data_IF_670064927985
#
_entry.id   IF_670064927985
#
_cell.length_a   1.000
_cell.length_b   1.000
_cell.length_c   1.000
_cell.angle_alpha   90.00
_cell.angle_beta   90.00
_cell.angle_gamma   90.00
#
_symmetry.space_group_name_H-M   'P 1'
#
loop_
_entity.id
_entity.type
_entity.pdbx_description
1 polymer ?
#
# COMPACT_ATOMS: atom_id res chain seq x y z
N UNK A 1 -11.06 23.95 -1.06
CA UNK A 1 -9.99 23.15 -1.29
C UNK A 1 -9.99 22.35 -2.29
N UNK A 2 -8.52 22.39 -3.47
CA UNK A 2 -8.43 22.50 -4.33
C UNK A 2 -7.89 20.61 -3.98
N UNK A 3 -7.49 19.41 -5.52
CA UNK A 3 -7.51 18.59 -5.20
C UNK A 3 -5.74 18.32 -4.84
N UNK A 4 -4.74 19.29 -5.09
CA UNK A 4 -3.25 19.47 -4.75
C UNK A 4 -3.23 19.70 -3.00
N UNK A 5 -4.05 20.80 -2.51
CA UNK A 5 -4.49 21.41 -1.15
C UNK A 5 -4.91 19.62 0.05
N UNK A 6 -5.07 18.99 -1.14
CA UNK A 6 -6.28 17.31 -0.21
C UNK A 6 -5.02 16.61 -0.25
N UNK A 7 -4.02 16.70 -0.87
CA UNK A 7 -2.77 15.83 -1.11
C UNK A 7 -1.41 16.07 -0.46
N UNK A 8 -1.68 17.60 -0.46
CA UNK A 8 -0.38 18.13 0.57
C UNK A 8 -0.76 18.28 1.92
N UNK A 9 -2.28 18.16 2.66
CA UNK A 9 -2.51 18.50 3.18
C UNK A 9 -2.96 16.85 4.17
N UNK A 10 -2.55 15.89 3.43
CA UNK A 10 -3.20 14.08 3.31
C UNK A 10 -2.50 13.54 4.82
N UNK A 11 -1.32 14.38 5.34
CA UNK A 11 -0.70 13.86 6.52
C UNK A 11 -1.52 14.63 8.02
N UNK A 12 -1.97 15.75 8.13
CA UNK A 12 -3.03 16.30 9.11
C UNK A 12 -4.23 15.62 9.06
N UNK A 13 -4.58 15.68 8.03
CA UNK A 13 -6.20 14.69 7.96
C UNK A 13 -6.16 13.55 8.07
N UNK A 14 -4.90 12.70 7.48
CA UNK A 14 -5.17 11.50 8.17
C UNK A 14 -5.08 11.40 9.93
N UNK A 15 -4.24 12.36 10.63
CA UNK A 15 -3.46 12.30 11.88
C UNK A 15 -4.94 12.77 13.19
N UNK A 16 -5.47 13.91 11.94
CA UNK A 16 -7.43 14.33 12.76
C UNK A 16 -8.25 12.69 12.81
N UNK A 17 -8.05 12.09 11.68
CA UNK A 17 -8.99 10.72 10.97
C UNK A 17 -8.72 9.80 12.06
N UNK A 18 -7.35 9.40 12.43
CA UNK A 18 -7.02 8.75 13.47
C UNK A 18 -7.22 9.00 14.68
N UNK A 19 -7.20 10.10 15.22
CA UNK A 19 -7.16 10.35 16.75
C UNK A 19 -9.16 10.24 16.47
N UNK A 20 -9.70 10.86 15.75
CA UNK A 20 -11.08 10.84 15.59
C UNK A 20 -11.50 9.24 15.68
N UNK A 21 -11.01 8.24 15.01
CA UNK A 21 -11.00 6.61 15.39
C UNK A 21 -10.93 6.44 16.10
N UNK A 22 -10.03 6.90 17.08
CA UNK A 22 -9.35 6.18 18.36
C UNK A 22 -10.57 6.05 19.49
N UNK A 23 -10.60 7.87 19.41
CA UNK A 23 -11.49 8.22 20.61
C UNK A 23 -13.30 7.27 20.80
N UNK A 24 -13.58 7.46 19.30
CA UNK A 24 -14.84 6.89 18.77
C UNK A 24 -14.87 5.61 19.17
N UNK A 25 -13.91 4.45 18.80
CA UNK A 25 -13.47 2.76 19.44
C UNK A 25 -13.51 2.93 20.40
N UNK A 26 -13.12 4.20 21.29
CA UNK A 26 -12.80 4.09 22.98
C UNK A 26 -14.11 4.07 23.14
N UNK A 27 -15.00 5.39 23.12
CA UNK A 27 -16.41 5.31 23.31
C UNK A 27 -17.35 5.01 23.28
N UNK A 28 -17.59 4.25 22.43
CA UNK A 28 -18.76 3.70 21.72
C UNK A 28 -17.93 1.96 20.59
N UNK A 29 -17.67 0.80 21.82
CA UNK A 29 -17.00 -0.11 21.30
C UNK A 29 -18.28 -0.80 20.33
N UNK A 30 -19.95 -0.90 20.86
CA UNK A 30 -20.51 -1.18 20.37
C UNK A 30 -20.68 -0.69 18.40
N UNK A 31 -20.44 0.21 18.31
CA UNK A 31 -20.47 1.33 16.85
C UNK A 31 -19.36 0.51 16.04
N UNK A 32 -18.16 -0.13 16.64
CA UNK A 32 -16.64 -0.24 16.14
C UNK A 32 -17.10 -2.05 16.09
N UNK A 33 -17.89 -2.67 16.07
CA UNK A 33 -18.53 -3.88 15.72
C UNK A 33 -19.05 -3.92 14.76
N UNK A 34 -20.03 -3.03 14.39
CA UNK A 34 -21.06 -2.74 13.07
C UNK A 34 -20.15 -2.33 12.04
N UNK A 35 -19.32 -1.13 12.22
CA UNK A 35 -18.45 -0.99 11.71
C UNK A 35 -17.60 -1.53 10.93
N UNK A 36 -17.15 -2.74 11.74
CA UNK A 36 -16.43 -3.98 11.04
C UNK A 36 -17.01 -4.09 9.87
N UNK A 37 -18.01 -4.67 9.55
CA UNK A 37 -18.65 -5.67 8.31
C UNK A 37 -18.23 -4.54 7.54
N UNK A 38 -18.06 -2.89 7.36
CA UNK A 38 -17.88 -1.99 6.30
C UNK A 38 -16.19 -1.82 5.82
N UNK A 39 -15.25 -2.52 6.70
CA UNK A 39 -14.04 -2.34 6.21
C UNK A 39 -13.74 -2.64 4.65
N UNK A 40 -13.96 -4.38 4.85
CA UNK A 40 -14.10 -4.71 3.59
C UNK A 40 -14.59 -4.16 2.33
N UNK A 41 -15.37 -3.77 2.46
CA UNK A 41 -15.99 -2.56 0.70
C UNK A 41 -15.25 -0.88 1.27
N UNK A 42 -15.03 -0.63 1.86
CA UNK A 42 -14.11 0.34 2.11
C UNK A 42 -13.04 0.27 1.07
N UNK A 43 -12.16 -0.65 2.15
CA UNK A 43 -11.21 -0.79 1.08
C UNK A 43 -10.96 -1.10 -0.40
N UNK A 44 -12.54 -1.88 -0.99
CA UNK A 44 -12.15 -2.45 -2.21
C UNK A 44 -12.65 -0.82 -2.78
N UNK A 45 -13.22 0.17 -2.13
CA UNK A 45 -13.57 1.37 -3.14
C UNK A 45 -12.41 2.17 -3.28
N UNK A 46 -11.81 2.40 -2.39
CA UNK A 46 -10.07 2.77 -2.04
C UNK A 46 -9.20 2.26 -3.22
N UNK A 47 -9.07 1.02 -3.19
CA UNK A 47 -8.08 0.22 -4.09
C UNK A 47 -8.53 0.60 -5.54
N UNK A 48 -10.17 0.32 -5.77
CA UNK A 48 -10.85 0.86 -6.63
C UNK A 48 -10.05 2.59 -7.14
N UNK A 49 -10.29 3.09 -6.44
CA UNK A 49 -9.99 4.89 -6.81
C UNK A 49 -8.37 5.04 -6.91
N UNK A 50 -7.48 4.41 -6.21
CA UNK A 50 -6.23 4.29 -6.53
C UNK A 50 -5.78 3.67 -8.04
N UNK A 51 -6.30 2.50 -8.24
CA UNK A 51 -5.54 1.88 -9.15
C UNK A 51 -6.05 2.80 -10.65
N UNK A 52 -7.30 3.41 -10.65
CA UNK A 52 -7.80 4.37 -11.43
C UNK A 52 -6.66 5.62 -11.72
N UNK A 53 -6.31 5.79 -10.70
CA UNK A 53 -4.72 6.72 -10.67
C UNK A 53 -3.40 6.23 -11.18
N UNK A 54 -3.48 5.23 -11.70
CA UNK A 54 -2.28 4.46 -12.32
C UNK A 54 -2.33 4.62 -13.87
N UNK A 55 -1.35 5.72 -14.39
CA UNK A 55 -1.44 5.64 -15.94
C UNK A 55 -1.09 4.23 -16.94
N UNK A 56 -2.53 3.43 -16.64
CA UNK A 56 -1.84 2.59 -17.05
C UNK A 56 -1.11 2.12 -19.12
N UNK A 57 -1.42 3.08 -19.74
CA UNK A 57 -1.11 3.73 -20.95
C UNK A 57 -0.24 3.89 -21.00
N UNK A 58 0.87 4.31 -19.67
CA UNK A 58 2.35 5.20 -20.16
C UNK A 58 3.60 4.19 -19.36
N UNK A 59 2.78 3.04 -19.04
CA UNK A 59 3.90 1.94 -18.21
C UNK A 59 4.59 1.90 -18.57
N UNK A 60 5.26 1.83 -19.99
CA UNK A 60 6.06 2.03 -20.96
C UNK A 60 7.25 2.96 -20.65
N UNK A 61 7.04 4.27 -20.41
CA UNK A 61 7.79 5.14 -20.03
C UNK A 61 8.45 5.16 -18.64
N UNK A 62 7.45 4.51 -17.67
CA UNK A 62 7.88 4.15 -16.40
C UNK A 62 9.13 2.95 -16.57
N UNK A 63 9.01 2.20 -17.14
CA UNK A 63 9.82 0.86 -16.94
C UNK A 63 11.41 0.82 -17.95
N UNK A 64 10.96 2.85 -18.83
CA UNK A 64 12.22 2.44 -19.50
C UNK A 64 13.48 2.97 -18.81
N UNK A 65 13.63 3.47 -17.43
CA UNK A 65 14.55 3.31 -17.21
C UNK A 65 14.80 2.65 -15.94
N UNK A 66 15.71 1.60 -16.51
CA UNK A 66 16.44 0.48 -16.33
C UNK A 66 17.20 0.20 -14.75
N UNK A 67 18.20 1.62 -14.68
CA UNK A 67 18.40 1.59 -13.51
C UNK A 67 17.71 2.24 -12.21
N UNK A 68 16.73 2.72 -12.53
CA UNK A 68 15.60 3.20 -11.45
C UNK A 68 15.61 1.70 -10.97
N UNK A 69 14.59 1.13 -11.87
CA UNK A 69 13.67 0.23 -12.06
C UNK A 69 14.53 -1.10 -11.08
N UNK A 70 15.67 -1.62 -11.44
CA UNK A 70 16.35 -2.74 -10.43
C UNK A 70 17.29 -2.38 -9.40
N UNK A 71 17.43 -0.74 -8.64
CA UNK A 71 17.21 -0.08 -7.39
C UNK A 71 15.81 -0.32 -6.54
N UNK A 72 14.76 -0.02 -7.27
CA UNK A 72 13.64 0.13 -6.75
C UNK A 72 13.19 -1.51 -6.39
N UNK A 73 13.14 -2.56 -7.41
CA UNK A 73 13.07 -3.94 -7.58
C UNK A 73 14.25 -4.42 -6.17
N UNK A 74 15.19 -4.22 -6.35
CA UNK A 74 16.32 -4.80 -5.30
C UNK A 74 15.77 -3.93 -3.97
N UNK A 75 15.73 -3.13 -3.67
CA UNK A 75 15.49 -2.32 -2.28
C UNK A 75 14.06 -3.24 -1.96
N UNK A 76 13.10 -3.43 -3.03
CA UNK A 76 11.96 -3.64 -2.42
C UNK A 76 11.57 -5.68 -1.88
N UNK A 77 12.20 -6.00 -3.03
CA UNK A 77 12.39 -7.50 -2.78
C UNK A 77 13.92 -8.28 -2.37
N UNK A 78 14.65 -7.49 -1.78
CA UNK A 78 16.01 -8.25 -1.56
C UNK A 78 16.20 -7.56 -0.26
N UNK A 79 16.14 -5.81 -0.04
CA UNK A 79 16.46 -5.85 1.21
C UNK A 79 15.64 -5.33 2.00
N UNK A 80 14.55 -5.28 2.07
CA UNK A 80 13.40 -5.30 2.91
C UNK A 80 13.51 -6.62 3.21
N UNK A 81 13.53 -7.43 2.44
CA UNK A 81 12.67 -9.14 3.16
C UNK A 81 14.16 -9.63 3.95
N UNK A 82 15.83 -9.13 3.40
CA UNK A 82 16.19 -9.57 4.16
C UNK A 82 16.57 -8.78 5.63
N UNK A 83 16.57 -7.19 5.84
CA UNK A 83 16.04 -6.52 6.79
C UNK A 83 14.88 -7.02 7.73
N UNK A 84 13.27 -7.34 7.08
CA UNK A 84 12.69 -7.95 8.06
C UNK A 84 12.94 -9.44 8.47
N UNK A 85 13.72 -10.36 7.96
CA UNK A 85 14.39 -11.49 8.02
C UNK A 85 14.74 -11.47 9.45
N UNK A 86 15.92 -10.34 9.13
CA UNK A 86 17.07 -10.26 10.43
C UNK A 86 16.19 -9.79 11.81
N UNK A 87 15.02 -8.66 11.31
CA UNK A 87 14.11 -8.01 12.87
C UNK A 87 13.32 -8.92 13.28
N UNK A 88 12.95 -9.97 12.73
CA UNK A 88 12.26 -10.96 12.82
C UNK A 88 12.56 -12.21 13.51
N UNK A 89 13.78 -12.74 13.54
CA UNK A 89 14.80 -13.66 14.21
C UNK A 89 14.76 -13.46 15.60
N UNK A 90 14.36 -12.10 16.41
CA UNK A 90 14.03 -12.50 17.71
C UNK A 90 12.18 -12.39 17.97
N UNK A 91 11.59 -12.38 17.59
CA UNK A 91 10.39 -12.56 17.45
C UNK A 91 9.98 -14.42 17.65
N UNK A 92 10.54 -14.82 16.65
CA UNK A 92 10.61 -16.63 16.64
C UNK A 92 9.26 -17.56 17.42
N UNK A 93 9.35 -16.67 18.67
CA UNK A 93 8.71 -17.65 19.93
C UNK A 93 7.12 -17.24 19.78
N UNK A 94 7.17 -16.38 19.02
CA UNK A 94 5.34 -15.45 19.16
C UNK A 94 4.68 -15.53 17.49
N UNK A 95 4.51 -17.19 16.96
CA UNK A 95 3.89 -16.91 16.11
C UNK A 95 3.00 -16.30 15.40
N UNK A 96 1.93 -15.77 16.00
CA UNK A 96 0.74 -14.88 15.54
C UNK A 96 1.31 -13.37 15.41
N UNK A 97 2.15 -12.96 16.26
CA UNK A 97 3.21 -12.18 15.88
C UNK A 97 3.75 -11.56 14.94
N UNK A 98 4.73 -12.93 14.69
CA UNK A 98 5.45 -12.70 13.57
C UNK A 98 4.38 -12.89 12.48
N UNK A 99 3.52 -13.57 12.19
CA UNK A 99 3.07 -13.76 10.93
C UNK A 99 2.29 -12.50 10.52
N UNK A 100 1.71 -11.88 11.45
CA UNK A 100 1.46 -10.34 10.97
C UNK A 100 2.07 -9.32 11.18
N UNK A 101 3.56 -9.22 11.82
CA UNK A 101 4.60 -8.35 11.45
C UNK A 101 4.90 -9.00 9.43
N UNK A 102 5.30 -10.21 9.43
CA UNK A 102 5.16 -10.53 8.07
C UNK A 102 4.96 -10.26 7.42
N UNK A 103 3.38 -10.25 7.65
CA UNK A 103 2.49 -9.56 6.13
C UNK A 103 2.40 -8.11 6.15
N UNK A 104 2.46 -7.25 7.17
CA UNK A 104 3.24 -6.21 7.36
C UNK A 104 3.91 -5.24 6.52
N UNK A 105 5.28 -5.66 7.00
CA UNK A 105 6.30 -5.41 6.53
C UNK A 105 6.66 -5.89 5.09
N UNK A 106 6.27 -7.03 4.49
CA UNK A 106 6.36 -7.41 3.11
C UNK A 106 5.50 -7.11 2.16
N UNK A 107 4.61 -6.60 2.25
CA UNK A 107 3.53 -6.39 1.79
C UNK A 107 3.53 -4.33 1.58
N UNK A 108 4.43 -4.19 0.69
CA UNK A 108 4.79 -2.42 0.92
C UNK A 108 3.23 -2.08 -0.20
N UNK A 109 2.58 -1.04 0.58
CA UNK A 109 1.39 -0.48 -0.05
C UNK A 109 2.16 0.87 -0.35
N UNK A 110 1.65 1.62 -1.87
CA UNK A 110 2.96 2.05 -2.58
C UNK A 110 1.79 3.72 -2.33
N UNK A 111 0.79 3.22 -1.64
CA UNK A 111 -0.03 4.77 -1.64
C UNK A 111 0.40 6.48 -1.20
N UNK A 112 0.80 6.03 -0.40
CA UNK A 112 1.97 6.76 0.53
C UNK A 112 3.43 7.13 -0.53
N UNK A 113 4.25 6.44 -0.32
CA UNK A 113 5.14 6.48 -1.06
C UNK A 113 5.38 7.41 -2.27
N UNK A 114 4.41 7.55 -2.98
CA UNK A 114 4.00 8.43 -4.09
C UNK A 114 4.60 10.13 -3.55
N UNK A 115 3.97 9.94 -2.50
CA UNK A 115 3.61 11.55 -2.26
C UNK A 115 4.85 11.59 -1.28
N UNK A 116 5.20 10.50 -0.03
CA UNK A 116 6.93 11.21 -0.02
C UNK A 116 7.85 11.06 -0.78
N UNK A 117 7.88 10.26 -2.11
CA UNK A 117 8.71 10.40 -3.16
C UNK A 117 8.76 12.15 -4.16
N UNK A 118 7.42 12.50 -3.63
CA UNK A 118 6.98 14.32 -4.11
C UNK A 118 7.88 14.97 -3.33
N UNK A 119 7.57 14.54 -2.02
CA UNK A 119 8.11 15.83 -1.10
C UNK A 119 9.41 15.70 -0.91
N UNK A 120 10.15 14.19 -1.06
CA UNK A 120 12.14 14.33 -1.30
C UNK A 120 12.46 14.87 -2.45
N UNK A 121 11.65 15.27 -3.25
CA UNK A 121 11.69 15.47 -5.03
C UNK A 121 12.24 14.48 -5.55
N UNK A 122 11.90 13.18 -5.86
CA UNK A 122 12.21 12.25 -6.33
C UNK A 122 11.19 12.36 -7.35
N UNK A 123 11.07 11.00 -8.47
CA UNK A 123 10.11 11.17 -9.60
C UNK A 123 9.07 10.15 -9.29
N UNK A 124 7.79 11.08 -8.54
CA UNK A 124 6.51 10.53 -7.69
C UNK A 124 6.07 10.25 -9.60
N UNK A 125 6.02 10.27 -10.71
CA UNK A 125 5.75 9.72 -11.95
C UNK A 125 6.26 8.37 -11.90
N UNK A 126 7.46 8.35 -12.13
CA UNK A 126 8.17 6.94 -12.52
C UNK A 126 7.55 6.02 -11.25
N UNK A 127 7.65 6.63 -9.86
CA UNK A 127 7.44 5.70 -8.77
C UNK A 127 5.79 5.22 -9.45
N UNK A 128 4.91 5.78 -9.59
CA UNK A 128 3.38 5.47 -9.79
C UNK A 128 3.19 4.58 -10.82
N UNK A 129 4.41 5.16 -12.11
CA UNK A 129 4.09 4.08 -13.26
C UNK A 129 4.92 2.77 -12.81
N UNK A 130 5.80 2.43 -11.86
CA UNK A 130 6.47 1.28 -11.73
C UNK A 130 5.36 0.31 -10.10
N UNK A 131 4.14 0.90 -9.88
CA UNK A 131 3.23 0.03 -9.09
C UNK A 131 2.51 -1.06 -9.47
N UNK A 132 2.27 -1.26 -10.83
CA UNK A 132 1.43 -2.37 -11.21
C UNK A 132 2.49 -3.76 -11.07
N UNK A 133 3.96 -3.01 -11.41
CA UNK A 133 5.37 -4.05 -11.88
C UNK A 133 5.45 -4.65 -10.19
N UNK A 134 5.16 -3.82 -8.79
CA UNK A 134 5.64 -4.29 -7.79
C UNK A 134 4.44 -4.90 -7.32
N UNK A 135 3.36 -4.68 -7.46
CA UNK A 135 2.02 -5.47 -7.03
C UNK A 135 1.97 -6.85 -7.78
N UNK A 136 2.91 -6.77 -9.00
CA UNK A 136 2.76 -8.35 -9.49
C UNK A 136 3.82 -9.22 -9.00
N UNK A 137 5.25 -8.08 -8.65
CA UNK A 137 6.10 -8.88 -7.88
C UNK A 137 5.68 -10.11 -6.98
N UNK A 138 4.66 -8.81 -5.38
CA UNK A 138 4.71 -9.18 -4.40
C UNK A 138 3.59 -10.04 -4.52
N UNK A 139 2.35 -10.26 -5.10
CA UNK A 139 2.11 -11.30 -5.53
C UNK A 139 2.31 -12.07 -5.25
N UNK A 140 4.04 -12.72 -6.36
CA UNK A 140 3.76 -13.98 -6.16
C UNK A 140 4.85 -14.08 -5.29
N UNK A 141 5.80 -12.78 -5.15
CA UNK A 141 7.31 -13.26 -3.97
C UNK A 141 6.54 -13.41 -2.72
N UNK A 142 5.59 -12.69 -1.94
CA UNK A 142 4.88 -12.70 -0.66
C UNK A 142 5.16 -14.43 -0.55
N UNK A 143 4.05 -15.28 -0.75
CA UNK A 143 4.11 -16.43 -0.68
C UNK A 143 5.44 -17.66 -0.23
N UNK A 144 6.40 -17.17 -1.17
CA UNK A 144 7.37 -17.37 -1.25
C UNK A 144 8.49 -16.87 0.10
N UNK A 145 8.27 -15.98 0.56
CA UNK A 145 8.87 -15.22 1.75
C UNK A 145 7.98 -15.53 2.90
N UNK A 146 6.62 -15.85 3.16
CA UNK A 146 6.09 -16.64 4.13
C UNK A 146 6.69 -18.08 3.94
N UNK A 147 6.94 -18.80 3.21
CA UNK A 147 7.02 -20.36 3.76
C UNK A 147 8.31 -20.45 3.89
N UNK A 148 9.45 -19.70 3.50
CA UNK A 148 10.84 -19.44 3.95
C UNK A 148 10.74 -18.55 5.18
N UNK A 149 10.08 -17.87 5.40
CA UNK A 149 10.41 -17.34 6.97
C UNK A 149 9.79 -18.13 8.13
N UNK A 150 8.21 -18.56 7.81
CA UNK A 150 7.92 -19.51 8.94
C UNK A 150 8.21 -20.88 9.19
N UNK A 151 9.28 -21.17 8.19
CA UNK A 151 9.72 -22.44 8.31
C UNK A 151 8.50 -23.52 8.42
N UNK A 152 9.08 -24.89 7.77
CA UNK A 152 8.08 -26.04 8.59
C UNK A 152 7.50 -25.65 9.99
N UNK A 153 8.01 -25.25 10.91
CA UNK A 153 7.46 -25.63 12.59
C UNK A 153 6.11 -24.78 12.70
N UNK A 154 5.82 -23.77 11.29
CA UNK A 154 4.69 -22.75 11.82
C UNK A 154 3.61 -23.52 11.66
N UNK A 155 2.61 -23.95 13.21
CA UNK A 155 1.06 -24.48 13.37
C UNK A 155 0.04 -23.48 12.90
N UNK A 156 0.68 -22.28 12.14
CA UNK A 156 -0.31 -21.35 11.82
C UNK A 156 -0.46 -21.82 9.91
N UNK A 157 -1.30 -22.29 9.67
CA UNK A 157 -1.16 -22.67 8.76
C UNK A 157 -2.46 -21.73 8.08
N UNK A 158 -1.48 -21.19 7.08
CA UNK A 158 -2.05 -20.08 6.44
C UNK A 158 -2.70 -20.70 5.33
N UNK A 159 -3.78 -20.53 5.34
CA UNK A 159 -4.81 -21.30 4.36
C UNK A 159 -4.60 -20.44 3.09
N UNK A 160 -3.81 -20.78 1.90
CA UNK A 160 -3.89 -19.76 1.19
C UNK A 160 -5.13 -19.90 0.29
N UNK A 161 -6.14 -20.81 0.23
CA UNK A 161 -7.75 -20.34 -0.27
C UNK A 161 -8.15 -18.88 0.01
N UNK A 162 -8.51 -18.58 1.48
CA UNK A 162 -8.71 -17.80 2.13
C UNK A 162 -8.33 -16.10 1.80
N UNK A 163 -6.69 -16.54 1.36
CA UNK A 163 -6.43 -15.43 1.32
C UNK A 163 -6.06 -15.03 -0.71
N UNK A 164 -5.76 -16.22 -1.30
CA UNK A 164 -5.78 -15.81 -2.68
C UNK A 164 -8.15 -15.77 -3.11
N UNK A 165 -8.51 -15.58 -2.31
CA UNK A 165 -10.24 -15.44 -1.95
C UNK A 165 -9.98 -13.58 -2.21
N UNK A 166 -9.09 -13.02 -0.84
CA UNK A 166 -9.38 -11.85 -0.13
C UNK A 166 -8.25 -10.99 -1.50
N UNK A 167 -7.37 -11.60 -2.15
CA UNK A 167 -6.58 -11.30 -3.36
C UNK A 167 -7.41 -10.81 -4.59
N UNK A 168 -8.03 -11.67 -4.92
CA UNK A 168 -9.34 -11.53 -6.09
C UNK A 168 -10.02 -10.48 -5.62
N UNK A 169 -10.44 -10.56 -4.65
CA UNK A 169 -11.58 -9.32 -4.42
C UNK A 169 -11.36 -8.39 -4.26
N UNK A 170 -10.48 -8.19 -3.30
CA UNK A 170 -9.93 -6.59 -2.96
C UNK A 170 -9.22 -6.21 -3.74
N UNK A 171 -8.17 -6.56 -4.57
CA UNK A 171 -6.97 -6.10 -5.68
C UNK A 171 -7.33 -6.17 -7.11
N UNK A 172 -7.56 -8.29 -7.47
CA UNK A 172 -7.69 -8.04 -8.69
C UNK A 172 -8.98 -7.57 -9.54
N UNK A 173 -10.16 -7.74 -8.99
CA UNK A 173 -11.16 -7.00 -9.44
C UNK A 173 -11.14 -5.80 -9.60
N UNK A 174 -10.75 -4.49 -8.55
CA UNK A 174 -10.60 -3.15 -8.69
C UNK A 174 -9.79 -3.24 -9.90
N UNK A 175 -8.62 -3.82 -9.39
CA UNK A 175 -7.83 -3.18 -10.82
C UNK A 175 -8.18 -3.76 -12.38
N UNK A 176 -8.69 -4.57 -12.41
CA UNK A 176 -9.49 -5.13 -13.96
C UNK A 176 -10.47 -3.96 -13.77
N UNK A 177 -11.28 -4.01 -13.29
CA UNK A 177 -12.51 -2.96 -13.36
C UNK A 177 -12.01 -1.25 -13.70
N UNK A 178 -10.76 -0.91 -12.70
CA UNK A 178 -9.81 0.09 -13.11
C UNK A 178 -9.39 0.31 -14.71
N UNK A 179 -8.63 -0.93 -15.04
CA UNK A 179 -8.28 -0.75 -16.26
C UNK A 179 -9.65 -0.91 -16.97
N UNK A 180 -10.31 -1.19 -17.13
CA UNK A 180 -11.35 -1.04 -18.06
C UNK A 180 -11.82 0.04 -18.18
N UNK A 181 -12.53 0.93 -17.07
CA UNK A 181 -12.80 2.28 -17.13
C UNK A 181 -11.67 3.03 -17.71
N UNK A 182 -10.39 2.98 -17.48
CA UNK A 182 -9.28 3.84 -18.18
C UNK A 182 -9.33 3.62 -19.62
N UNK A 183 -9.54 2.41 -20.14
CA UNK A 183 -9.57 2.27 -21.30
C UNK A 183 -10.81 2.71 -21.87
N UNK A 184 -12.11 2.61 -21.49
CA UNK A 184 -13.28 3.38 -21.54
C UNK A 184 -12.90 4.88 -21.71
N UNK A 185 -12.31 5.68 -21.16
CA UNK A 185 -12.08 7.11 -21.08
C UNK A 185 -11.56 7.46 -21.79
N UNK A 186 -10.75 6.39 -22.71
CA UNK A 186 -9.88 7.11 -24.25
C UNK A 186 -11.15 7.57 -25.55
N UNK A 187 -12.18 6.67 -24.98
CA UNK A 187 -13.27 6.84 -26.03
C UNK A 187 -14.45 7.25 -25.69
N UNK A 188 -14.81 7.87 -24.97
CA UNK A 188 -15.93 8.34 -24.15
C UNK A 188 -15.40 9.85 -22.68
N UNK A 189 -15.99 10.61 -22.80
CA UNK A 189 -15.76 12.09 -22.32
C UNK A 189 -16.53 11.94 -21.08
N UNK A 190 -17.36 11.16 -21.24
CA UNK A 190 -17.92 10.89 -19.83
C UNK A 190 -17.74 9.82 -18.78
N UNK A 191 -16.39 9.23 -19.44
CA UNK A 191 -15.66 8.17 -18.49
C UNK A 191 -14.75 8.89 -18.01
N UNK A 192 -13.64 9.81 -18.79
CA UNK A 192 -13.08 10.64 -18.35
C UNK A 192 -13.06 11.78 -17.32
N UNK A 193 -14.49 12.57 -17.35
CA UNK A 193 -15.23 12.83 -16.61
C UNK A 193 -15.52 12.38 -15.16
N UNK A 194 -15.54 11.37 -15.40
CA UNK A 194 -15.62 10.05 -14.12
C UNK A 194 -14.31 10.00 -13.29
N UNK A 195 -13.00 9.64 -14.37
CA UNK A 195 -11.78 9.22 -14.12
C UNK A 195 -11.13 10.42 -13.21
N UNK A 196 -11.19 12.03 -13.54
CA UNK A 196 -11.22 13.06 -13.03
C UNK A 196 -11.58 13.06 -11.67
N UNK A 197 -13.02 12.80 -11.27
CA UNK A 197 -14.05 12.78 -10.18
C UNK A 197 -13.10 12.17 -9.36
N UNK A 198 -13.14 10.77 -9.99
CA UNK A 198 -12.37 9.47 -8.74
C UNK A 198 -10.89 9.64 -8.55
N UNK A 199 -10.16 10.42 -8.92
CA UNK A 199 -8.71 11.00 -8.93
C UNK A 199 -9.00 12.08 -7.63
N UNK A 200 -10.24 12.53 -6.71
CA UNK A 200 -9.76 13.05 -5.60
C UNK A 200 -10.55 12.32 -4.41
N UNK A 201 -11.03 11.28 -4.62
CA UNK A 201 -11.45 10.20 -4.04
C UNK A 201 -10.38 9.13 -2.96
N UNK A 202 -9.36 8.89 -3.40
CA UNK A 202 -8.56 8.39 -2.11
C UNK A 202 -7.98 8.66 -1.04
N UNK A 203 -8.05 10.02 -0.87
CA UNK A 203 -7.62 10.89 0.13
C UNK A 203 -8.51 10.74 1.61
N UNK A 204 -10.39 10.84 1.15
CA UNK A 204 -11.15 10.48 1.36
C UNK A 204 -11.35 8.72 1.92
N UNK A 205 -11.07 8.15 0.73
CA UNK A 205 -11.57 6.86 1.55
C UNK A 205 -10.05 6.42 2.33
N UNK A 206 -9.07 6.79 2.30
CA UNK A 206 -8.30 6.32 3.22
C UNK A 206 -8.61 6.82 4.70
N UNK A 207 -9.47 8.21 4.49
CA UNK A 207 -9.38 8.94 5.85
C UNK A 207 -10.75 8.07 6.28
N UNK A 208 -11.77 7.30 5.34
CA UNK A 208 -12.85 6.90 5.88
C UNK A 208 -12.42 5.19 6.38
N UNK A 209 -11.36 4.67 5.08
CA UNK A 209 -11.05 3.14 6.21
C UNK A 209 -10.46 3.37 7.40
N UNK A 210 -9.73 4.67 7.66
CA UNK A 210 -8.51 4.85 9.09
C UNK A 210 -9.76 4.90 9.91
N UNK A 211 -10.67 5.78 9.83
CA UNK A 211 -11.93 5.45 10.92
C UNK A 211 -12.47 4.34 10.80
N UNK A 212 -13.26 3.50 9.83
CA UNK A 212 -13.80 2.51 10.14
C UNK A 212 -12.62 1.34 10.78
N UNK A 213 -11.87 1.04 10.52
CA UNK A 213 -10.88 0.41 11.22
C UNK A 213 -10.69 0.37 12.61
N UNK A 214 -11.34 2.23 13.58
CA UNK A 214 -10.37 2.65 14.52
C UNK A 214 -10.21 1.41 15.76
N UNK A 215 -9.47 0.68 16.26
CA UNK A 215 -8.64 0.24 16.95
C UNK A 215 -7.81 0.69 17.45
N UNK A 216 -7.41 0.90 18.66
CA UNK A 216 -6.08 1.36 19.10
C UNK A 216 -4.93 0.79 18.92
N UNK A 217 -5.45 -0.73 18.57
CA UNK A 217 -3.50 -1.95 19.38
C UNK A 217 -3.45 -2.06 17.31
N UNK A 218 -3.88 -2.15 16.44
CA UNK A 218 -3.78 -2.25 14.87
C UNK A 218 -3.36 -1.41 14.90
N UNK A 219 -4.03 -0.04 14.63
CA UNK A 219 -3.41 1.47 14.36
C UNK A 219 -1.75 1.95 14.70
N UNK A 220 -1.86 1.63 15.81
CA UNK A 220 -0.42 2.39 15.99
C UNK A 220 0.41 0.77 15.78
N UNK A 221 0.75 -0.28 15.53
CA UNK A 221 1.81 -1.14 15.48
C UNK A 221 1.71 -1.06 13.74
N UNK A 222 0.54 -1.11 13.01
CA UNK A 222 0.94 -0.68 11.07
C UNK A 222 0.88 0.72 11.03
N UNK A 223 1.02 1.70 11.74
CA UNK A 223 1.66 3.09 11.55
C UNK A 223 2.89 2.57 11.78
N UNK A 224 3.49 2.43 12.59
CA UNK A 224 4.56 2.73 13.45
C UNK A 224 5.41 2.16 12.59
N UNK A 225 5.12 0.64 11.93
CA UNK A 225 6.35 -0.61 11.29
C UNK A 225 5.97 0.34 10.24
N UNK A 226 5.23 0.81 9.45
CA UNK A 226 4.95 1.15 7.99
C UNK A 226 5.65 2.31 7.77
N UNK A 227 5.53 3.39 8.37
CA UNK A 227 6.75 4.80 8.87
C UNK A 227 7.77 4.64 8.64
N UNK A 228 8.45 3.32 9.61
CA UNK A 228 9.46 2.94 9.79
C UNK A 228 10.44 2.73 8.59
N UNK A 229 9.35 1.65 8.00
CA UNK A 229 9.30 0.92 6.85
C UNK A 229 10.08 1.85 5.38
N UNK A 230 8.58 2.68 5.20
CA UNK A 230 8.83 3.73 4.10
C UNK A 230 9.85 4.89 4.75
N UNK A 231 10.29 5.19 5.67
CA UNK A 231 11.37 6.35 5.57
C UNK A 231 12.89 5.33 5.63
N UNK A 232 12.94 3.87 6.01
CA UNK A 232 13.78 3.18 5.23
C UNK A 232 14.08 3.46 4.14
N UNK A 233 12.80 2.56 2.85
CA UNK A 233 12.55 2.49 1.55
C UNK A 233 13.24 3.89 1.01
N UNK A 234 12.67 4.99 1.61
CA UNK A 234 13.16 6.50 1.25
C UNK A 234 14.38 6.93 0.96
N UNK A 235 15.15 6.80 2.58
CA UNK A 235 16.67 6.98 2.52
C UNK A 235 17.24 5.95 1.42
N UNK A 236 16.90 4.71 1.41
CA UNK A 236 17.70 4.06 0.58
C UNK A 236 17.86 4.14 -0.75
N UNK A 237 16.31 4.34 -1.43
CA UNK A 237 15.79 5.08 -2.39
C UNK A 237 17.16 6.28 -3.08
N UNK A 238 16.93 7.56 -1.43
CA UNK A 238 17.61 8.60 -1.89
C UNK A 238 19.17 8.19 -2.13
N UNK A 239 19.65 7.71 -0.95
CA UNK A 239 21.25 7.05 -1.10
C UNK A 239 21.27 6.44 -2.32
N UNK A 240 20.73 5.26 -2.83
CA UNK A 240 20.67 4.73 -4.55
C UNK A 240 20.91 5.24 -5.11
N UNK A 241 20.01 6.67 -5.37
CA UNK A 241 20.24 7.80 -6.49
C UNK A 241 21.39 8.39 -6.17
N UNK A 242 22.11 8.97 -5.41
CA UNK A 242 22.96 9.68 -5.06
C UNK A 242 24.16 8.93 -4.98
N UNK A 243 24.32 7.60 -4.99
CA UNK A 243 25.78 7.01 -4.99
C UNK A 243 25.82 6.73 -6.65
N UNK A 244 24.32 6.13 -7.48
CA UNK A 244 24.47 6.48 -8.79
C UNK A 244 24.88 7.56 -9.80
N UNK A 245 24.50 8.77 -9.29
CA UNK A 245 24.41 9.70 -10.02
C UNK A 245 25.77 10.74 -9.63
N UNK A 246 26.91 10.00 -8.87
CA UNK A 246 28.03 10.29 -8.53
C UNK A 246 29.05 9.69 -9.09
N UNK A 247 28.57 8.62 -10.51
CA UNK A 247 29.99 8.37 -11.43
C UNK A 247 29.01 8.47 -12.94
#
# INVERSE_FOLDING_TARGET
MDREQLETNQIPIYFVAVIVAALGGLLAPNASEALGSTVTPTIAVLMYAMFLQIPFLDLRNGLANKRFMAALLTANFVAIPLLVWALTMGITNHPAILVGALLVLLTPCIDYVVVFTHIGKGDSKLTLAATPLLLLMQLVLLPVYLTFMLGNDSTVVISIGPFVEAFVMLIALPLVLAVATAAGAKRSRIVESWNNAWAWMPVPAMAAVLVVMGRLPWALGSVSLHVVGSLVMTAAGLLSYQIINTR
#
